data_IF_891112800579
#
_entry.id   IF_891112800579
#
_cell.length_a   1.000
_cell.length_b   1.000
_cell.length_c   1.000
_cell.angle_alpha   90.00
_cell.angle_beta   90.00
_cell.angle_gamma   90.00
#
_symmetry.space_group_name_H-M   'P 1'
#
loop_
_entity.id
_entity.type
_entity.pdbx_description
1 polymer ?
#
# COMPACT_ATOMS: atom_id res chain seq x y z
N UNK A 1 4.87 2.39 27.38
CA UNK A 1 4.37 1.32 26.05
C UNK A 1 4.49 2.33 25.00
N UNK A 2 5.28 1.83 24.12
CA UNK A 2 5.02 2.88 22.53
C UNK A 2 3.64 2.09 21.93
N UNK A 3 2.89 2.74 21.79
CA UNK A 3 1.42 2.99 21.05
C UNK A 3 1.60 2.30 19.16
N UNK A 4 1.94 1.60 18.73
CA UNK A 4 1.73 1.40 17.06
C UNK A 4 0.14 1.58 16.80
N UNK A 5 0.16 2.19 15.81
CA UNK A 5 -0.68 1.91 14.78
C UNK A 5 -0.35 1.18 13.64
N UNK A 6 -1.50 -0.07 13.45
CA UNK A 6 -1.49 -1.18 12.50
C UNK A 6 -2.28 -0.55 11.09
N UNK A 7 -1.87 -0.34 9.97
CA UNK A 7 -2.67 -0.21 8.95
C UNK A 7 -1.84 -1.43 7.78
N UNK A 8 -2.81 -2.06 7.57
CA UNK A 8 -2.84 -3.26 6.07
C UNK A 8 -3.44 -2.84 4.82
N UNK A 9 -2.55 -3.04 4.16
CA UNK A 9 -2.94 -2.38 2.44
C UNK A 9 -3.64 -4.41 2.05
N UNK A 10 -4.39 -4.12 2.13
CA UNK A 10 -4.92 -5.67 0.69
C UNK A 10 -5.93 -5.36 -0.12
N UNK A 11 -5.86 -5.66 -1.53
CA UNK A 11 -6.85 -5.56 -2.02
C UNK A 11 -7.80 -6.67 -2.43
N UNK A 12 -8.29 -6.80 -1.05
CA UNK A 12 -9.42 -7.84 -0.74
C UNK A 12 -10.89 -7.17 -1.05
N UNK A 13 -11.49 -7.24 -1.81
CA UNK A 13 -12.96 -7.11 -1.89
C UNK A 13 -13.68 -8.13 -0.69
N UNK A 14 -13.55 -7.00 0.45
CA UNK A 14 -14.23 -8.09 2.05
C UNK A 14 -14.37 -6.72 2.66
N UNK A 15 -15.89 -7.06 2.68
CA UNK A 15 -16.37 -5.82 4.03
C UNK A 15 -15.76 -5.81 5.48
N UNK A 16 -15.25 -4.91 5.68
CA UNK A 16 -14.85 -4.38 7.23
C UNK A 16 -16.44 -5.23 8.05
N UNK A 17 -15.20 -5.95 8.76
CA UNK A 17 -15.25 -6.92 9.99
C UNK A 17 -15.15 -6.66 11.32
N UNK A 18 -15.18 -5.95 11.93
CA UNK A 18 -14.83 -5.53 13.42
C UNK A 18 -15.43 -6.17 14.28
N UNK A 19 -14.50 -6.88 15.12
CA UNK A 19 -15.11 -7.97 15.70
C UNK A 19 -14.72 -7.94 17.27
N UNK A 20 -15.16 -6.89 18.49
CA UNK A 20 -15.19 -6.38 19.39
C UNK A 20 -14.55 -7.40 20.16
N UNK A 21 -13.14 -6.91 21.36
CA UNK A 21 -13.11 -7.31 22.13
C UNK A 21 -13.42 -6.64 23.92
N UNK A 22 -14.82 -7.03 24.80
CA UNK A 22 -15.07 -6.65 25.63
C UNK A 22 -14.17 -6.19 26.57
N UNK A 23 -13.45 -5.49 27.66
CA UNK A 23 -13.40 -5.69 29.44
C UNK A 23 -13.48 -4.49 30.03
N UNK A 24 -14.23 -4.78 31.38
CA UNK A 24 -14.48 -4.18 32.25
C UNK A 24 -13.44 -3.12 33.15
N UNK A 25 -13.58 -1.74 33.29
CA UNK A 25 -13.45 -1.70 34.65
C UNK A 25 -12.44 -0.40 35.27
N UNK A 26 -13.59 0.95 35.70
CA UNK A 26 -13.50 1.91 36.75
C UNK A 26 -12.33 2.83 36.64
N UNK A 27 -12.67 4.00 36.45
CA UNK A 27 -12.31 5.22 37.64
C UNK A 27 -11.30 6.46 37.15
N UNK A 28 -11.71 7.33 37.04
CA UNK A 28 -11.22 8.97 37.95
C UNK A 28 -10.77 9.89 36.78
N UNK A 29 -11.30 10.81 37.03
CA UNK A 29 -11.14 12.11 36.06
C UNK A 29 -9.96 12.99 35.21
N UNK A 30 -9.81 13.52 34.45
CA UNK A 30 -9.10 14.85 34.18
C UNK A 30 -9.46 14.92 32.67
N UNK A 31 -9.89 16.50 32.59
CA UNK A 31 -10.49 17.20 31.71
C UNK A 31 -10.17 18.05 30.62
N UNK A 32 -9.58 17.52 29.49
CA UNK A 32 -9.19 18.58 28.69
C UNK A 32 -9.55 18.06 26.96
N UNK A 33 -10.31 18.87 26.23
CA UNK A 33 -10.22 18.30 24.90
C UNK A 33 -9.21 18.35 23.79
N UNK A 34 -8.39 17.46 23.25
CA UNK A 34 -7.34 17.46 22.72
C UNK A 34 -7.89 17.28 20.99
N UNK A 35 -7.61 17.22 20.02
CA UNK A 35 -7.25 17.38 18.94
C UNK A 35 -7.18 15.26 18.50
N UNK A 36 -8.41 15.20 18.05
CA UNK A 36 -8.50 13.93 17.61
C UNK A 36 -7.59 13.41 15.95
N UNK A 37 -6.48 12.23 16.46
CA UNK A 37 -6.38 11.92 15.24
C UNK A 37 -6.84 10.98 14.40
N UNK A 38 -6.57 11.25 13.11
CA UNK A 38 -7.40 10.81 11.90
C UNK A 38 -6.51 10.57 11.05
N UNK A 39 -5.86 9.29 10.72
CA UNK A 39 -5.83 8.61 9.57
C UNK A 39 -6.73 8.06 8.48
N UNK A 40 -6.29 8.37 7.38
CA UNK A 40 -7.63 8.25 6.43
C UNK A 40 -6.94 7.51 5.42
N UNK A 41 -7.32 6.65 5.39
CA UNK A 41 -7.24 5.43 4.09
C UNK A 41 -7.65 5.86 3.08
N UNK A 42 -7.10 6.08 1.53
CA UNK A 42 -7.80 6.10 0.53
C UNK A 42 -7.47 4.89 -0.35
N UNK A 43 -8.56 3.83 -0.70
CA UNK A 43 -8.51 2.96 -1.47
C UNK A 43 -8.92 3.01 -3.18
N UNK A 44 -7.63 2.69 -3.56
CA UNK A 44 -8.19 2.48 -5.19
C UNK A 44 -8.09 1.97 -6.49
N UNK A 45 -8.23 1.64 -6.99
CA UNK A 45 -8.28 0.35 -7.64
C UNK A 45 -8.38 1.10 -9.28
N UNK A 46 -7.45 0.64 -10.73
CA UNK A 46 -7.64 0.64 -11.75
C UNK A 46 -8.71 1.09 -12.60
N UNK A 47 -9.98 0.71 -12.27
CA UNK A 47 -11.15 0.89 -12.48
C UNK A 47 -11.88 2.28 -12.17
N UNK A 48 -11.14 2.51 -11.24
CA UNK A 48 -11.88 4.27 -10.81
C UNK A 48 -12.91 4.00 -9.37
N UNK A 49 -13.37 2.83 -8.78
CA UNK A 49 -13.54 2.54 -7.67
C UNK A 49 -12.36 3.29 -6.69
N UNK A 50 -13.46 4.21 -6.15
CA UNK A 50 -12.40 4.79 -4.32
C UNK A 50 -13.31 4.44 -3.33
N UNK A 51 -12.68 3.60 -2.50
CA UNK A 51 -13.17 3.43 -0.70
C UNK A 51 -12.50 4.10 0.03
N UNK A 52 -13.08 5.29 0.39
CA UNK A 52 -12.16 5.88 1.79
C UNK A 52 -12.43 4.85 3.08
N UNK A 53 -11.74 5.13 3.75
CA UNK A 53 -11.61 4.09 5.27
C UNK A 53 -10.87 5.17 5.84
N UNK A 54 -11.78 5.38 6.87
CA UNK A 54 -10.91 7.05 7.82
C UNK A 54 -10.93 5.52 9.35
N UNK A 55 -9.55 5.73 9.64
CA UNK A 55 -9.29 4.97 10.80
C UNK A 55 -9.33 5.63 11.89
N UNK A 56 -10.27 6.55 12.88
CA UNK A 56 -10.01 6.89 13.76
C UNK A 56 -9.24 6.17 14.84
N UNK A 57 -8.19 6.63 14.80
CA UNK A 57 -7.43 6.19 16.25
C UNK A 57 -8.29 6.42 17.33
N UNK A 58 -9.09 5.38 18.14
CA UNK A 58 -10.19 5.33 19.54
C UNK A 58 -9.09 5.63 20.47
N UNK A 59 -8.98 7.29 21.06
CA UNK A 59 -8.48 7.19 22.00
C UNK A 59 -9.59 7.00 22.98
N UNK A 60 -9.44 6.10 23.70
CA UNK A 60 -10.37 5.13 24.74
C UNK A 60 -11.15 6.45 25.63
N UNK A 61 -11.85 7.28 25.28
CA UNK A 61 -12.78 8.18 26.10
C UNK A 61 -14.18 7.66 25.43
N UNK A 62 -14.59 6.86 26.52
CA UNK A 62 -16.10 6.59 26.72
C UNK A 62 -17.18 7.36 27.48
N UNK A 63 -17.77 8.30 26.79
CA UNK A 63 -18.92 9.15 27.55
C UNK A 63 -19.71 10.36 26.96
N UNK A 64 -20.96 9.36 26.47
CA UNK A 64 -21.95 9.95 25.76
C UNK A 64 -22.48 11.06 26.85
N UNK A 65 -23.22 12.35 26.61
CA UNK A 65 -24.35 12.96 26.89
C UNK A 65 -24.51 14.13 25.63
N UNK A 66 -25.85 14.35 25.28
CA UNK A 66 -25.92 15.18 24.44
C UNK A 66 -26.57 16.53 25.31
N UNK A 67 -25.79 17.75 24.69
CA UNK A 67 -26.34 18.98 25.70
C UNK A 67 -26.26 20.04 24.57
N UNK A 68 -27.39 20.55 24.22
CA UNK A 68 -27.98 21.36 23.09
C UNK A 68 -27.23 22.67 23.24
N UNK A 69 -26.57 23.44 23.18
CA UNK A 69 -26.18 24.87 22.69
C UNK A 69 -25.63 25.20 21.13
N UNK A 70 -26.01 26.58 20.92
CA UNK A 70 -26.35 27.17 19.91
C UNK A 70 -24.65 27.26 18.97
N UNK A 71 -25.94 27.58 17.48
CA UNK A 71 -25.34 27.77 16.17
C UNK A 71 -24.01 28.91 16.27
N UNK A 72 -22.80 28.81 15.90
CA UNK A 72 -21.78 29.43 16.09
C UNK A 72 -20.67 29.08 14.85
N UNK A 73 -20.64 29.85 13.88
CA UNK A 73 -19.52 29.25 12.84
C UNK A 73 -17.83 29.42 13.99
N UNK A 74 -17.97 28.23 13.86
CA UNK A 74 -16.49 28.17 13.99
C UNK A 74 -15.67 27.77 13.18
N UNK A 75 -15.15 28.54 12.13
CA UNK A 75 -14.31 28.12 11.30
C UNK A 75 -12.78 27.80 12.13
N UNK A 76 -12.52 26.59 12.19
CA UNK A 76 -11.59 25.79 12.81
C UNK A 76 -10.76 25.75 11.39
N UNK A 77 -9.71 26.79 11.70
CA UNK A 77 -8.37 26.73 10.79
C UNK A 77 -7.62 25.49 11.89
N UNK A 78 -7.75 24.52 11.76
CA UNK A 78 -6.95 23.16 12.47
C UNK A 78 -6.13 22.55 11.37
N UNK A 79 -4.80 23.21 10.80
CA UNK A 79 -3.84 22.22 10.72
C UNK A 79 -4.20 20.83 11.07
N UNK A 80 -4.70 20.14 9.90
CA UNK A 80 -4.95 19.10 10.41
C UNK A 80 -3.93 17.92 10.79
N UNK A 81 -3.91 17.63 12.11
CA UNK A 81 -2.58 16.35 12.30
C UNK A 81 -3.09 15.13 11.81
N UNK A 82 -3.21 15.07 10.23
CA UNK A 82 -3.93 14.06 9.37
C UNK A 82 -2.49 13.23 8.75
N UNK A 83 -2.21 12.18 8.84
CA UNK A 83 -1.43 11.22 7.97
C UNK A 83 -2.61 10.94 6.61
N UNK A 84 -2.03 10.79 5.21
CA UNK A 84 -2.44 10.28 4.52
C UNK A 84 -2.53 9.04 4.02
N UNK A 85 -3.00 8.24 4.23
CA UNK A 85 -2.48 6.93 2.87
C UNK A 85 -3.52 6.61 1.75
N UNK A 86 -2.73 6.06 1.13
CA UNK A 86 -3.71 4.91 0.01
C UNK A 86 -2.32 3.98 -0.28
N UNK A 87 -3.93 2.93 -0.51
CA UNK A 87 -3.08 1.86 -0.83
C UNK A 87 -3.80 1.92 -2.56
N UNK A 88 -2.84 1.54 -3.66
CA UNK A 88 -2.79 1.32 -4.85
C UNK A 88 -2.23 0.26 -5.85
N UNK A 89 -3.45 -0.92 -6.54
CA UNK A 89 -2.35 -1.52 -7.33
C UNK A 89 -2.05 -1.05 -9.08
N UNK A 90 -1.13 -0.97 -9.01
CA UNK A 90 -0.46 -0.61 -10.33
C UNK A 90 -0.57 -1.12 -11.34
N UNK A 91 -1.42 -2.75 -11.76
CA UNK A 91 -1.90 -3.51 -12.76
C UNK A 91 -0.83 -3.60 -13.23
N UNK A 92 0.23 -4.40 -12.88
CA UNK A 92 1.65 -4.61 -13.53
C UNK A 92 2.48 -3.40 -13.75
N UNK A 93 2.59 -2.69 -13.34
CA UNK A 93 3.57 -1.32 -13.73
C UNK A 93 4.95 -2.32 -13.94
N UNK A 94 5.64 -2.63 -14.92
CA UNK A 94 6.83 -3.02 -15.55
C UNK A 94 7.71 -1.81 -16.43
N UNK A 95 8.57 -2.02 -16.44
CA UNK A 95 9.54 -1.13 -17.57
C UNK A 95 9.91 -1.94 -18.39
N UNK A 96 10.33 -1.46 -19.44
CA UNK A 96 10.66 -2.24 -20.48
C UNK A 96 11.73 -2.99 -21.22
N UNK A 97 12.72 -2.98 -20.40
CA UNK A 97 14.35 -4.07 -19.86
C UNK A 97 13.86 -5.34 -19.55
N UNK A 98 14.49 -6.28 -19.49
CA UNK A 98 14.70 -7.63 -18.69
C UNK A 98 15.40 -7.62 -17.43
N UNK A 99 14.53 -8.07 -16.52
CA UNK A 99 15.18 -8.53 -15.44
C UNK A 99 16.35 -9.51 -14.72
N UNK A 100 17.45 -9.53 -14.31
CA UNK A 100 17.74 -10.65 -13.75
C UNK A 100 17.70 -10.13 -12.37
N UNK A 101 17.53 -10.98 -11.01
CA UNK A 101 18.08 -10.75 -10.22
C UNK A 101 18.47 -12.04 -9.33
N UNK A 102 19.67 -11.27 -8.57
CA UNK A 102 20.27 -12.50 -7.72
C UNK A 102 20.51 -14.00 -9.32
N UNK A 103 21.33 -13.70 -10.19
CA UNK A 103 21.14 -14.62 -11.04
C UNK A 103 19.86 -15.18 -11.48
N UNK A 104 18.72 -14.80 -11.01
CA UNK A 104 17.35 -15.60 -11.57
C UNK A 104 16.95 -14.92 -12.54
N UNK A 105 16.56 -15.48 -13.85
CA UNK A 105 15.59 -14.97 -15.29
C UNK A 105 14.39 -14.71 -14.03
N UNK A 106 14.20 -13.34 -14.32
CA UNK A 106 12.46 -13.04 -14.17
C UNK A 106 11.64 -13.33 -15.32
N UNK A 107 10.28 -13.81 -15.54
CA UNK A 107 9.37 -13.76 -16.25
C UNK A 107 8.53 -12.52 -16.70
N UNK A 108 9.47 -11.81 -17.64
CA UNK A 108 8.91 -10.16 -17.47
C UNK A 108 8.25 -10.02 -19.21
N UNK A 109 8.21 -11.45 -19.87
CA UNK A 109 8.91 -11.07 -21.43
C UNK A 109 7.64 -10.66 -21.99
N UNK A 110 6.44 -10.32 -21.47
CA UNK A 110 5.03 -10.05 -21.73
C UNK A 110 5.19 -8.73 -21.49
N UNK A 111 6.11 -7.76 -21.16
CA UNK A 111 6.48 -6.32 -20.69
C UNK A 111 7.50 -5.71 -21.31
N UNK A 112 7.79 -6.72 -22.41
CA UNK A 112 8.91 -6.34 -23.41
C UNK A 112 8.89 -5.24 -24.46
N UNK A 113 9.65 -4.92 -25.35
CA UNK A 113 9.42 -4.20 -26.11
C UNK A 113 8.99 -5.75 -27.90
N UNK A 114 8.23 -5.37 -28.48
CA UNK A 114 7.64 -6.26 -29.67
C UNK A 114 8.88 -7.05 -30.48
N UNK A 115 9.64 -6.07 -30.61
CA UNK A 115 11.34 -6.56 -31.65
C UNK A 115 12.27 -6.81 -30.03
N UNK A 116 11.69 -7.14 -29.03
CA UNK A 116 12.97 -7.48 -28.06
C UNK A 116 13.14 -9.10 -28.32
N UNK A 117 14.41 -9.65 -28.32
CA UNK A 117 15.28 -10.85 -28.61
C UNK A 117 14.47 -11.40 -27.51
N UNK A 118 14.00 -11.35 -26.60
CA UNK A 118 13.25 -12.56 -25.53
C UNK A 118 11.73 -12.62 -25.63
N UNK A 119 11.84 -12.26 -26.89
CA UNK A 119 10.06 -12.17 -27.14
C UNK A 119 10.18 -14.12 -27.30
N UNK A 120 10.90 -14.61 -28.11
CA UNK A 120 11.05 -15.90 -28.24
C UNK A 120 10.95 -16.68 -27.32
N UNK A 121 11.34 -15.90 -25.83
CA UNK A 121 11.10 -17.09 -25.04
C UNK A 121 8.97 -16.77 -24.74
N UNK A 122 8.27 -16.27 -24.90
CA UNK A 122 6.94 -16.22 -24.97
C UNK A 122 6.36 -17.53 -25.48
N UNK A 123 7.16 -18.30 -26.43
CA UNK A 123 6.89 -19.58 -26.42
C UNK A 123 5.65 -19.44 -27.46
N UNK A 124 4.25 -20.54 -27.24
CA UNK A 124 3.32 -20.14 -28.50
C UNK A 124 2.16 -18.98 -27.77
N UNK A 125 2.40 -18.22 -26.59
CA UNK A 125 1.45 -17.24 -26.61
C UNK A 125 1.75 -15.96 -26.94
N UNK A 126 0.79 -15.97 -28.25
CA UNK A 126 0.53 -14.85 -29.48
C UNK A 126 0.47 -13.67 -28.95
N UNK A 127 -0.43 -13.19 -28.30
CA UNK A 127 -0.22 -12.24 -27.27
C UNK A 127 1.49 -11.41 -26.30
N UNK A 128 1.78 -12.50 -25.96
CA UNK A 128 3.32 -11.98 -25.46
C UNK A 128 3.95 -11.60 -26.53
N UNK A 129 4.11 -12.27 -28.07
CA UNK A 129 4.73 -11.78 -28.72
C UNK A 129 3.96 -10.31 -29.28
N UNK A 130 3.09 -10.28 -29.47
CA UNK A 130 2.60 -9.56 -30.28
C UNK A 130 2.40 -7.93 -29.14
N UNK A 131 2.27 -8.17 -28.37
CA UNK A 131 2.24 -7.29 -26.96
C UNK A 131 3.44 -6.39 -27.41
N UNK A 132 3.12 -5.07 -27.75
CA UNK A 132 4.69 -4.01 -27.78
C UNK A 132 4.26 -2.94 -26.71
N UNK A 133 5.17 -3.72 -25.33
CA UNK A 133 5.70 -3.17 -24.09
C UNK A 133 7.02 -2.11 -24.73
N UNK A 134 6.56 -0.48 -25.24
CA UNK A 134 7.77 0.03 -25.00
C UNK A 134 7.47 1.05 -24.29
N UNK A 135 8.70 2.29 -24.24
CA UNK A 135 8.43 3.86 -23.50
C UNK A 135 7.64 4.42 -24.29
N UNK A 136 7.03 4.21 -24.53
CA UNK A 136 5.62 5.20 -25.30
C UNK A 136 4.49 4.82 -24.44
N UNK A 137 4.65 3.87 -24.09
CA UNK A 137 3.31 2.85 -23.39
C UNK A 137 3.44 3.04 -21.83
N UNK A 138 4.54 2.86 -21.65
CA UNK A 138 5.44 2.87 -19.90
C UNK A 138 5.02 4.50 -19.30
N UNK A 139 5.48 5.77 -20.09
CA UNK A 139 5.71 6.77 -20.19
C UNK A 139 3.73 7.56 -19.59
N UNK A 140 2.91 6.77 -20.90
CA UNK A 140 1.73 6.78 -20.76
C UNK A 140 0.70 6.05 -19.80
N UNK A 141 1.48 4.84 -18.87
CA UNK A 141 0.90 4.45 -17.70
C UNK A 141 1.05 5.16 -16.55
N UNK A 142 2.13 5.59 -16.65
CA UNK A 142 3.10 6.49 -15.72
C UNK A 142 1.73 7.70 -15.29
N UNK A 143 1.93 8.49 -16.54
CA UNK A 143 1.00 9.78 -16.47
C UNK A 143 -0.47 9.16 -15.94
N UNK A 144 -1.10 8.67 -16.19
CA UNK A 144 -2.37 8.03 -16.15
C UNK A 144 -2.46 7.75 -14.32
N UNK A 145 -1.31 6.56 -14.36
CA UNK A 145 -1.53 6.57 -12.30
C UNK A 145 -1.31 7.60 -11.51
N UNK A 146 -0.72 8.34 -12.34
CA UNK A 146 -0.11 9.63 -11.55
C UNK A 146 -1.66 10.45 -11.52
N UNK A 147 -2.30 11.18 -12.39
CA UNK A 147 -3.56 11.51 -12.17
C UNK A 147 -4.63 10.82 -11.53
N UNK A 148 -4.49 9.61 -11.68
CA UNK A 148 -5.33 9.19 -10.47
C UNK A 148 -5.19 9.14 -9.01
N UNK A 149 -3.68 9.12 -8.80
CA UNK A 149 -3.16 9.68 -7.68
C UNK A 149 -3.46 11.14 -7.74
N UNK A 150 -3.25 11.92 -8.26
CA UNK A 150 -3.29 13.64 -8.31
C UNK A 150 -5.08 13.79 -7.82
N UNK A 151 -5.25 12.93 -8.54
CA UNK A 151 -7.41 13.43 -8.50
C UNK A 151 -8.00 12.97 -7.76
N UNK A 152 -7.16 12.21 -6.34
CA UNK A 152 -7.55 12.06 -4.32
C UNK A 152 -7.33 13.49 -3.58
N UNK A 153 -6.70 14.36 -4.76
CA UNK A 153 -6.67 15.97 -3.53
C UNK A 153 -5.11 15.92 -3.38
N UNK A 154 -4.70 16.67 -2.00
CA UNK A 154 -3.14 16.63 -1.98
C UNK A 154 -2.72 14.91 -2.08
N UNK A 155 -1.24 14.80 -2.32
CA UNK A 155 -0.58 13.91 -2.47
C UNK A 155 -0.66 12.96 -0.97
N UNK A 156 -0.11 11.97 -1.16
CA UNK A 156 -0.64 10.80 0.31
C UNK A 156 0.77 10.85 0.93
N UNK A 157 0.70 11.13 2.66
CA UNK A 157 2.09 11.06 3.40
C UNK A 157 2.85 9.49 3.22
N UNK A 158 2.11 8.45 2.75
CA UNK A 158 2.66 6.82 2.76
C UNK A 158 1.31 6.69 1.48
N UNK A 159 1.82 6.26 0.43
CA UNK A 159 1.72 5.05 -0.45
C UNK A 159 1.69 3.13 -0.91
N UNK A 160 0.71 2.74 -0.30
CA UNK A 160 1.29 0.87 -0.35
C UNK A 160 1.21 0.73 -1.94
N UNK A 161 2.04 0.05 -2.63
CA UNK A 161 1.70 -0.35 -4.37
C UNK A 161 1.56 -1.33 -4.26
N UNK A 162 0.87 -2.29 -5.10
CA UNK A 162 1.06 -3.12 -5.27
C UNK A 162 1.23 -3.81 -7.34
N UNK A 163 1.82 -5.05 -7.35
CA UNK A 163 1.74 -4.94 -8.86
C UNK A 163 2.92 -4.33 -9.41
N UNK A 164 3.98 -4.50 -8.75
CA UNK A 164 5.31 -3.38 -9.36
C UNK A 164 6.40 -4.46 -9.65
N UNK A 165 7.05 -4.21 -10.71
CA UNK A 165 8.14 -5.11 -11.21
C UNK A 165 9.44 -4.70 -10.64
N UNK A 166 10.00 -3.35 -9.95
CA UNK A 166 11.39 -2.81 -9.55
C UNK A 166 11.25 -1.77 -9.22
N UNK A 167 12.14 -1.37 -8.46
CA UNK A 167 12.45 -0.02 -7.64
C UNK A 167 12.61 1.20 -9.10
N UNK A 168 13.36 0.53 -9.96
CA UNK A 168 13.64 1.56 -10.82
C UNK A 168 12.17 2.31 -12.01
N UNK A 169 11.24 1.04 -12.07
CA UNK A 169 9.95 1.32 -12.62
C UNK A 169 9.09 2.01 -11.72
N UNK A 170 8.73 2.03 -10.46
CA UNK A 170 8.00 2.95 -9.53
C UNK A 170 9.24 3.99 -9.29
N UNK A 171 10.65 4.09 -9.17
CA UNK A 171 11.17 5.62 -9.09
C UNK A 171 10.29 6.74 -10.34
N UNK A 172 9.78 5.81 -11.43
CA UNK A 172 9.99 6.80 -12.83
C UNK A 172 8.30 7.40 -11.91
N UNK A 173 7.39 6.69 -11.71
CA UNK A 173 6.20 7.01 -11.19
C UNK A 173 6.77 8.17 -9.67
N UNK A 174 7.37 7.77 -8.51
CA UNK A 174 7.89 8.50 -8.10
C UNK A 174 8.04 10.46 -8.26
N UNK A 175 9.12 10.44 -9.30
CA UNK A 175 9.69 11.59 -10.01
C UNK A 175 8.06 12.36 -10.97
N UNK A 176 7.68 11.33 -11.26
CA UNK A 176 6.69 11.91 -11.67
C UNK A 176 4.92 12.72 -11.02
N UNK A 177 5.33 12.02 -9.51
CA UNK A 177 4.33 12.62 -8.51
C UNK A 177 5.65 13.40 -7.72
N UNK A 178 6.56 14.23 -7.91
CA UNK A 178 7.58 15.18 -6.93
C UNK A 178 8.12 14.02 -5.96
N UNK A 179 7.82 12.80 -5.24
CA UNK A 179 8.50 12.28 -4.50
C UNK A 179 9.99 12.04 -4.38
N UNK A 180 10.56 12.08 -3.39
CA UNK A 180 11.98 11.03 -3.12
C UNK A 180 12.06 9.71 -3.63
N UNK A 181 12.79 9.47 -4.57
CA UNK A 181 13.62 8.24 -5.02
C UNK A 181 13.64 7.51 -3.88
N UNK A 182 14.46 7.66 -2.83
CA UNK A 182 15.21 7.40 -1.88
C UNK A 182 13.84 7.13 -0.60
N UNK A 183 12.74 7.58 -0.84
CA UNK A 183 11.28 7.31 0.44
C UNK A 183 10.76 6.38 -0.38
N UNK A 184 11.79 4.96 -0.89
CA UNK A 184 10.94 3.96 -1.38
C UNK A 184 11.47 2.47 -0.85
N UNK A 185 10.39 1.84 -0.56
CA UNK A 185 10.65 0.65 0.23
C UNK A 185 10.22 -0.56 -0.95
N UNK A 186 10.74 -1.26 -1.31
CA UNK A 186 10.18 -2.56 -2.27
C UNK A 186 10.65 -3.53 -1.61
N UNK A 187 9.67 -4.90 -1.65
CA UNK A 187 10.45 -6.09 -1.55
C UNK A 187 10.98 -6.61 -2.54
N UNK A 188 11.89 -7.90 -2.58
CA UNK A 188 12.93 -8.25 -3.48
C UNK A 188 12.15 -10.11 -3.24
N UNK A 189 11.31 -10.28 -3.43
CA UNK A 189 10.56 -11.78 -2.98
C UNK A 189 10.79 -12.91 -4.05
N UNK A 190 10.50 -14.09 -3.52
CA UNK A 190 10.48 -15.49 -4.40
C UNK A 190 9.72 -15.32 -5.71
N UNK A 191 9.13 -14.33 -6.06
CA UNK A 191 7.98 -14.59 -7.19
C UNK A 191 8.52 -14.20 -8.49
N UNK A 192 8.65 -15.40 -8.94
CA UNK A 192 9.58 -15.55 -10.43
C UNK A 192 9.14 -14.80 -12.14
N UNK A 193 7.96 -14.23 -11.40
CA UNK A 193 7.44 -13.10 -12.22
C UNK A 193 8.12 -11.71 -11.96
N UNK A 194 8.65 -11.33 -10.64
CA UNK A 194 8.85 -10.22 -10.43
C UNK A 194 8.06 -9.23 -10.05
N UNK A 195 7.16 -9.38 -9.52
CA UNK A 195 5.90 -8.72 -9.08
C UNK A 195 5.93 -8.36 -7.30
N UNK A 196 6.32 -7.22 -7.13
CA UNK A 196 6.95 -7.25 -5.66
C UNK A 196 5.89 -6.13 -4.68
N UNK A 197 5.38 -5.80 -3.78
CA UNK A 197 4.71 -4.83 -3.43
C UNK A 197 5.77 -3.65 -2.47
N UNK A 198 4.79 -2.66 -2.49
CA UNK A 198 6.19 -1.05 -2.15
C UNK A 198 5.59 -0.27 -1.53
N UNK A 199 6.41 0.86 -0.76
CA UNK A 199 5.83 1.86 0.36
C UNK A 199 6.72 2.97 -0.35
N UNK A 200 5.67 4.32 -0.74
CA UNK A 200 6.38 5.52 -0.88
C UNK A 200 6.01 6.36 -0.21
N UNK A 201 7.00 7.03 0.56
CA UNK A 201 6.05 8.16 1.63
C UNK A 201 7.26 9.72 1.46
N UNK A 202 6.21 10.66 2.09
CA UNK A 202 6.97 11.89 2.66
C UNK A 202 7.38 11.70 3.91
N UNK A 203 8.60 12.64 3.78
CA UNK A 203 9.49 12.73 4.91
C UNK A 203 8.93 13.81 6.38
N UNK A 204 7.98 14.63 5.75
CA UNK A 204 7.52 16.15 6.26
C UNK A 204 6.69 15.60 7.68
N UNK A 205 5.85 14.27 7.89
CA UNK A 205 5.45 13.85 9.12
C UNK A 205 5.54 12.39 9.72
N UNK A 206 6.48 11.74 9.02
CA UNK A 206 7.27 10.53 8.92
C UNK A 206 9.08 10.36 9.17
N UNK A 207 9.11 9.59 10.26
CA UNK A 207 10.85 9.53 9.79
C UNK A 207 10.64 7.84 9.67
N UNK A 208 11.31 7.30 8.66
CA UNK A 208 11.35 5.82 8.52
C UNK A 208 12.51 5.55 9.91
N UNK A 209 11.74 4.23 10.29
CA UNK A 209 12.73 3.50 11.18
C UNK A 209 13.14 2.18 10.74
N UNK A 210 12.56 1.12 10.36
CA UNK A 210 12.65 0.16 9.47
C UNK A 210 11.85 -0.31 8.71
N UNK A 211 12.02 -1.37 7.95
CA UNK A 211 11.66 -2.44 7.10
C UNK A 211 11.60 -3.97 7.86
N UNK A 212 10.89 -4.94 7.05
CA UNK A 212 10.99 -5.95 7.40
C UNK A 212 9.79 -6.56 6.02
N UNK A 213 10.51 -8.04 5.44
CA UNK A 213 9.76 -8.69 4.41
C UNK A 213 9.47 -10.02 5.36
N UNK A 214 8.14 -10.50 5.04
CA UNK A 214 7.53 -11.35 5.88
C UNK A 214 7.59 -12.56 4.87
N UNK A 215 7.97 -13.40 5.04
CA UNK A 215 8.24 -14.34 4.01
C UNK A 215 6.63 -15.53 4.38
N UNK A 216 5.96 -15.85 3.57
CA UNK A 216 4.68 -16.26 3.04
C UNK A 216 4.87 -17.72 2.97
N UNK A 217 5.01 -18.64 3.57
CA UNK A 217 5.01 -20.40 3.54
C UNK A 217 4.16 -20.29 2.27
N UNK A 218 4.28 -20.98 0.89
CA UNK A 218 3.30 -21.81 -0.11
C UNK A 218 3.46 -22.93 0.45
N UNK A 219 3.75 -23.92 0.88
CA UNK A 219 4.15 -25.18 1.35
C UNK A 219 4.50 -26.09 0.03
N UNK A 220 3.73 -26.56 -0.49
CA UNK A 220 4.09 -27.27 -2.14
C UNK A 220 3.45 -26.96 -2.99
N UNK A 221 3.05 -25.67 -3.38
CA UNK A 221 2.47 -24.59 -4.30
C UNK A 221 3.87 -23.84 -4.80
N UNK A 222 3.46 -23.50 -5.79
CA UNK A 222 4.27 -22.52 -5.54
C UNK A 222 4.43 -21.16 -4.67
N UNK A 223 5.28 -20.21 -5.40
CA UNK A 223 5.84 -19.30 -4.26
C UNK A 223 4.56 -17.97 -4.19
N UNK A 224 4.82 -17.17 -3.42
CA UNK A 224 3.63 -16.25 -3.10
C UNK A 224 4.63 -14.60 -2.50
N UNK A 225 4.04 -13.82 -2.89
CA UNK A 225 4.54 -12.84 -2.52
C UNK A 225 4.68 -12.62 -1.23
N UNK A 226 5.78 -11.68 -0.92
CA UNK A 226 6.07 -11.38 0.72
C UNK A 226 5.30 -10.55 1.33
N UNK A 227 4.95 -10.18 2.50
CA UNK A 227 4.30 -9.07 3.23
C UNK A 227 5.60 -7.92 3.24
N UNK A 228 5.00 -7.03 2.68
CA UNK A 228 6.53 -5.42 3.91
C UNK A 228 5.80 -4.72 4.98
N UNK A 229 6.08 -4.79 5.55
CA UNK A 229 6.33 -3.99 6.72
C UNK A 229 7.48 -2.82 6.80
N UNK A 230 6.33 -1.54 6.66
CA UNK A 230 7.68 -0.35 7.06
C UNK A 230 6.42 0.21 8.32
N UNK A 231 7.60 0.81 8.97
CA UNK A 231 7.58 1.18 10.27
C UNK A 231 8.17 2.65 10.23
N UNK A 232 7.51 3.67 10.74
CA UNK A 232 7.73 4.84 10.94
C UNK A 232 7.65 5.62 12.43
N UNK A 233 8.39 6.54 12.39
CA UNK A 233 8.17 7.20 14.00
C UNK A 233 7.47 8.38 13.90
N UNK A 234 6.23 8.69 14.26
CA UNK A 234 5.35 10.06 13.71
C UNK A 234 6.36 10.95 14.05
N UNK A 235 6.38 11.88 13.38
CA UNK A 235 6.93 13.55 13.47
C UNK A 235 6.07 14.14 14.37
N UNK A 236 4.73 14.41 14.40
CA UNK A 236 4.26 15.14 15.20
C UNK A 236 3.73 14.67 16.36
N UNK A 237 3.58 13.40 16.53
CA UNK A 237 3.75 12.23 17.65
C UNK A 237 4.85 11.59 18.41
N UNK A 238 6.04 12.34 19.38
CA UNK A 238 6.84 11.99 19.88
C UNK A 238 6.52 10.92 20.58
N UNK A 239 7.36 9.55 20.15
CA UNK A 239 7.01 8.10 20.85
C UNK A 239 5.74 7.40 20.30
N UNK A 240 5.49 7.68 19.49
CA UNK A 240 4.14 6.81 18.43
C UNK A 240 4.81 6.37 17.44
N UNK A 241 4.56 5.27 16.62
CA UNK A 241 4.72 4.79 15.24
C UNK A 241 4.26 3.89 14.84
N UNK A 242 3.80 4.55 13.50
CA UNK A 242 2.91 3.94 11.80
C UNK A 242 3.66 2.88 11.99
N UNK A 243 2.90 1.60 11.94
CA UNK A 243 3.24 0.31 11.30
C UNK A 243 2.11 -0.06 10.09
N UNK A 244 3.05 0.10 8.75
CA UNK A 244 1.97 -0.32 7.32
C UNK A 244 2.57 -1.38 6.85
N UNK A 245 1.58 -2.28 6.95
CA UNK A 245 1.85 -3.51 5.78
C UNK A 245 1.16 -3.69 4.66
N UNK A 246 2.11 -3.83 3.45
CA UNK A 246 1.47 -3.78 2.23
C UNK A 246 1.29 -5.88 1.52
N UNK A 247 0.70 -5.96 1.42
CA UNK A 247 0.51 -7.27 0.59
C UNK A 247 -0.59 -7.59 -0.46
N UNK A 248 0.05 -8.45 -1.25
CA UNK A 248 -0.75 -8.74 -2.44
C UNK A 248 -1.35 -10.44 -3.10
N UNK A 249 -2.38 -10.70 -2.11
CA UNK A 249 -2.81 -11.65 -2.18
C UNK A 249 -3.38 -12.20 -3.14
N UNK A 250 -3.21 -13.96 -3.69
CA UNK A 250 -3.03 -14.74 -4.75
C UNK A 250 -4.43 -14.71 -5.37
N UNK A 251 -5.21 -14.29 -6.27
CA UNK A 251 -6.24 -14.36 -6.78
C UNK A 251 -7.23 -15.49 -6.29
N UNK A 252 -8.59 -15.21 -6.26
CA UNK A 252 -9.60 -16.23 -5.59
C UNK A 252 -10.03 -16.94 -6.83
N UNK A 253 -9.64 -17.00 -8.07
CA UNK A 253 -9.67 -17.86 -9.30
C UNK A 253 -9.76 -19.55 -9.44
N UNK A 254 -8.82 -20.07 -8.26
CA UNK A 254 -8.48 -21.10 -8.30
C UNK A 254 -8.66 -21.66 -6.67
N UNK A 255 -9.65 -23.05 -6.19
CA UNK A 255 -10.01 -23.39 -5.30
C UNK A 255 -8.15 -23.77 -4.16
N UNK A 256 -7.53 -23.46 -4.57
CA UNK A 256 -6.02 -24.04 -4.20
C UNK A 256 -5.79 -22.18 -3.61
N UNK A 257 -6.46 -21.47 -3.71
CA UNK A 257 -6.12 -19.93 -3.45
C UNK A 257 -6.94 -19.70 -1.61
N UNK A 258 -7.40 -20.30 -1.09
CA UNK A 258 -7.75 -19.99 -0.01
C UNK A 258 -7.17 -20.18 1.07
N UNK A 259 -6.02 -21.71 0.91
CA UNK A 259 -5.09 -22.03 1.75
C UNK A 259 -4.06 -21.48 2.29
N UNK A 260 -3.58 -20.55 0.72
CA UNK A 260 -2.78 -19.68 0.55
C UNK A 260 -3.00 -17.91 1.30
N UNK A 261 -4.34 -17.33 1.41
CA UNK A 261 -4.76 -16.72 1.99
C UNK A 261 -4.90 -16.86 3.43
N UNK A 262 -4.88 -18.08 3.50
CA UNK A 262 -4.85 -18.16 5.24
C UNK A 262 -3.17 -18.37 5.79
N UNK A 263 -2.66 -18.60 4.53
CA UNK A 263 -1.24 -18.48 5.08
C UNK A 263 -0.63 -17.12 5.69
N UNK A 264 -0.25 -16.51 4.21
CA UNK A 264 -0.73 -15.20 4.60
C UNK A 264 -1.34 -14.06 5.52
N UNK A 265 -2.46 -14.50 5.96
CA UNK A 265 -2.85 -13.91 7.41
C UNK A 265 -2.13 -14.36 8.25
N UNK A 266 -2.03 -15.32 8.23
CA UNK A 266 -0.75 -15.61 9.72
C UNK A 266 0.27 -15.46 9.89
N UNK A 267 0.73 -14.71 8.66
CA UNK A 267 2.00 -14.03 9.04
C UNK A 267 1.95 -12.50 9.41
N UNK A 268 0.43 -11.76 9.50
CA UNK A 268 0.70 -10.81 10.25
C UNK A 268 -0.07 -10.79 11.58
#
# INVERSE_FOLDING_TARGET
MRSILLVTFSLVLASCGARSVQHNVGGSADSGTKPSDTVVILGGSSDGATDSVTCLAEDSDTGSQEDNFPYGDFVTNTKSNEIKLMAYNLENLFDTEHDVVNGQDKNDYFYLPANHPLKDKCGSDKRCKEFDWNDSKLTLKIDRLAKVIESQGDLPDVIGFEEIENAKVLGKLADRLGYSKQNLVITQGPDERGIEVAVLYKTDKLTFVESKEHGVDPGNDRPTRDVLEVVFDINLKPGERLAVYVNHWPSQGTPMSGWKRSSAAMTL
#
